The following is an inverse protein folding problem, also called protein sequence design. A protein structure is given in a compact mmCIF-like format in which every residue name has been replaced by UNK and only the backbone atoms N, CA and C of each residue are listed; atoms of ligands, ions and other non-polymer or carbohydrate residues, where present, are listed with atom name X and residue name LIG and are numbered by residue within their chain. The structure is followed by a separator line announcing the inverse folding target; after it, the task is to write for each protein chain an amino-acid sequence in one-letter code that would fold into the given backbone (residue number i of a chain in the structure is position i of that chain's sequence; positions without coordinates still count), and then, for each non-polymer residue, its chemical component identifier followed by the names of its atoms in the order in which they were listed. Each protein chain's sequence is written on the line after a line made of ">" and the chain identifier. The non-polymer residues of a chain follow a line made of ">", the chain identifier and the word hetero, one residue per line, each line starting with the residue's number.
data_IF_586248139336
#
_entry.id   IF_586248139336
#
_cell.length_a   1.000
_cell.length_b   1.000
_cell.length_c   1.000
_cell.angle_alpha   90.00
_cell.angle_beta   90.00
_cell.angle_gamma   90.00
#
_symmetry.space_group_name_H-M   'P 1'
#
loop_
_entity.id
_entity.type
_entity.pdbx_description
1 polymer ?
#
# COMPACT_ATOMS: atom_id res chain seq x y z
N UNK A 1 -3.21 21.90 -18.72
CA UNK A 1 -1.36 20.79 -18.00
C UNK A 1 -1.45 20.27 -17.13
N UNK A 2 -1.97 18.77 -17.35
CA UNK A 2 -2.42 18.10 -16.28
C UNK A 2 -1.02 17.59 -15.51
N UNK A 3 -0.85 18.19 -14.01
CA UNK A 3 0.47 17.74 -13.38
C UNK A 3 -0.29 15.99 -12.54
N UNK A 4 0.40 15.26 -13.07
CA UNK A 4 0.27 14.04 -12.09
C UNK A 4 1.24 14.10 -11.09
N UNK A 5 0.31 14.33 -9.83
CA UNK A 5 1.29 14.00 -8.67
C UNK A 5 1.67 12.59 -8.04
N UNK A 6 2.06 12.19 -8.33
CA UNK A 6 2.88 10.95 -7.53
C UNK A 6 3.32 11.63 -6.12
N UNK A 7 2.45 11.39 -4.91
CA UNK A 7 3.06 10.83 -3.69
C UNK A 7 3.78 9.58 -3.94
N UNK A 8 5.47 9.26 -3.36
CA UNK A 8 5.97 7.91 -3.47
C UNK A 8 4.96 6.89 -3.02
N UNK A 9 3.56 6.93 -2.53
CA UNK A 9 2.96 6.09 -1.88
C UNK A 9 1.56 6.07 -2.44
N UNK A 10 1.54 6.75 -3.07
CA UNK A 10 0.01 6.24 -3.61
C UNK A 10 -0.48 5.79 -5.41
N UNK A 11 0.29 5.04 -5.79
CA UNK A 11 -0.53 4.51 -7.26
C UNK A 11 0.02 3.33 -7.35
N UNK A 12 -0.25 2.21 -7.47
CA UNK A 12 -0.39 0.94 -7.85
C UNK A 12 -1.40 0.97 -9.41
N UNK A 13 -0.87 0.11 -10.60
CA UNK A 13 -1.94 -0.08 -11.53
C UNK A 13 -1.86 0.97 -12.08
N UNK A 14 -0.76 1.16 -13.32
CA UNK A 14 -1.14 0.87 -14.85
C UNK A 14 -0.34 1.14 -15.29
N UNK A 15 0.12 0.18 -16.55
CA UNK A 15 0.82 0.37 -17.64
C UNK A 15 2.16 -0.35 -17.56
N UNK A 16 2.57 -1.07 -18.36
CA UNK A 16 3.13 -2.20 -18.49
C UNK A 16 4.97 -1.65 -19.14
N UNK A 17 5.60 -2.38 -18.72
CA UNK A 17 7.61 -1.93 -18.57
C UNK A 17 7.97 -3.80 -19.83
N UNK A 18 9.26 -3.20 -20.43
CA UNK A 18 10.19 -3.96 -22.03
C UNK A 18 11.12 -4.61 -20.56
N UNK A 19 10.70 -5.86 -20.96
CA UNK A 19 11.90 -7.06 -20.38
C UNK A 19 12.92 -6.20 -19.68
N UNK A 20 13.36 -6.89 -18.64
CA UNK A 20 14.67 -7.45 -17.96
C UNK A 20 14.28 -9.23 -16.98
N UNK A 21 15.22 -9.99 -18.01
CA UNK A 21 15.48 -11.22 -17.17
C UNK A 21 15.99 -11.12 -15.61
N UNK A 22 15.06 -11.68 -14.70
CA UNK A 22 15.29 -11.75 -12.93
C UNK A 22 14.52 -13.18 -13.20
N UNK A 23 14.83 -13.71 -11.98
CA UNK A 23 14.87 -14.55 -11.27
C UNK A 23 13.33 -15.41 -10.79
N UNK A 24 12.73 -15.88 -11.60
CA UNK A 24 11.24 -16.40 -11.18
C UNK A 24 11.12 -17.07 -9.80
N UNK A 25 10.50 -16.08 -8.89
CA UNK A 25 9.92 -16.34 -7.48
C UNK A 25 8.17 -16.35 -7.68
N UNK A 26 7.76 -17.63 -7.73
CA UNK A 26 6.54 -17.67 -7.74
C UNK A 26 5.70 -17.53 -6.51
N UNK A 27 5.14 -16.30 -6.31
CA UNK A 27 4.13 -15.74 -5.24
C UNK A 27 2.65 -16.04 -5.97
N UNK A 28 1.94 -17.13 -5.10
CA UNK A 28 0.32 -16.98 -5.73
C UNK A 28 0.24 -16.41 -3.96
N UNK A 29 -0.67 -15.41 -3.99
CA UNK A 29 -1.35 -14.89 -2.90
C UNK A 29 -3.22 -14.44 -3.29
N UNK A 30 -3.73 -14.88 -2.50
CA UNK A 30 -4.95 -14.91 -3.17
C UNK A 30 -5.58 -13.82 -1.63
N UNK A 31 -6.09 -12.40 -1.87
CA UNK A 31 -6.14 -11.92 -1.00
C UNK A 31 -7.81 -11.60 -1.08
N UNK A 32 -8.41 -12.08 -0.17
CA UNK A 32 -9.82 -11.34 0.14
C UNK A 32 -9.55 -10.38 1.12
N UNK A 33 -10.39 -9.15 0.26
CA UNK A 33 -9.82 -7.48 1.66
C UNK A 33 -10.94 -7.82 2.07
N UNK A 34 -10.83 -7.46 3.36
CA UNK A 34 -11.71 -7.64 4.38
C UNK A 34 -11.76 -8.27 5.44
N UNK A 35 -11.19 -9.85 5.13
CA UNK A 35 -11.18 -10.55 6.23
C UNK A 35 -9.93 -11.26 6.62
N UNK A 36 -9.06 -11.08 5.46
CA UNK A 36 -7.94 -11.97 5.64
C UNK A 36 -6.93 -10.92 5.61
N UNK A 37 -6.38 -9.91 6.00
CA UNK A 37 -5.41 -9.17 6.43
C UNK A 37 -4.89 -9.21 7.67
N UNK A 38 -5.71 -10.00 8.50
CA UNK A 38 -5.95 -10.13 9.91
C UNK A 38 -5.11 -11.01 9.96
N UNK A 39 -5.83 -12.34 9.47
CA UNK A 39 -4.91 -13.77 9.59
C UNK A 39 -3.60 -13.96 8.71
N UNK A 40 -2.74 -13.00 8.24
CA UNK A 40 -2.03 -12.73 7.22
C UNK A 40 -1.26 -12.80 7.51
N UNK A 41 -0.87 -11.96 9.71
CA UNK A 41 0.13 -11.79 10.28
C UNK A 41 0.74 -12.64 11.01
N UNK A 42 -0.14 -13.79 11.28
CA UNK A 42 -0.19 -14.63 12.19
C UNK A 42 0.19 -15.71 11.34
N UNK A 43 -0.36 -16.22 10.48
CA UNK A 43 -0.11 -17.04 8.83
C UNK A 43 1.51 -16.88 8.43
N UNK A 44 2.04 -15.52 8.03
CA UNK A 44 3.35 -15.82 7.61
C UNK A 44 4.48 -15.63 8.85
N UNK A 45 3.73 -15.26 10.18
CA UNK A 45 4.75 -15.50 11.15
C UNK A 45 5.21 -17.13 11.35
N UNK A 46 3.99 -17.75 11.15
CA UNK A 46 4.06 -19.48 11.24
C UNK A 46 4.68 -19.87 10.04
N UNK A 47 4.21 -19.66 8.85
CA UNK A 47 5.17 -19.85 7.62
C UNK A 47 6.86 -20.06 7.73
N UNK A 48 7.16 -18.71 8.02
CA UNK A 48 8.30 -18.71 8.13
C UNK A 48 9.09 -19.47 9.22
N UNK A 49 8.13 -19.54 10.35
CA UNK A 49 8.72 -20.26 11.03
C UNK A 49 8.66 -22.13 11.12
N UNK A 50 8.16 -22.34 10.41
CA UNK A 50 7.69 -24.16 9.68
C UNK A 50 8.33 -24.15 8.79
N UNK A 51 8.54 -23.44 7.84
CA UNK A 51 9.48 -23.69 6.34
C UNK A 51 7.94 -24.39 5.77
N UNK A 52 6.86 -24.41 6.18
CA UNK A 52 5.55 -25.30 5.70
C UNK A 52 4.67 -25.07 4.96
N UNK A 53 4.76 -25.51 3.29
CA UNK A 53 4.41 -25.67 2.27
C UNK A 53 2.50 -25.77 2.99
N UNK A 54 1.68 -24.85 4.01
CA UNK A 54 0.64 -25.21 4.31
C UNK A 54 -0.11 -25.03 2.45
N UNK A 55 0.21 -25.14 1.72
CA UNK A 55 -1.34 -24.48 0.56
C UNK A 55 -1.26 -25.62 -0.27
N UNK A 56 -0.50 -26.52 -0.17
CA UNK A 56 -0.57 -27.94 -1.42
C UNK A 56 -0.16 -29.33 -1.20
N UNK A 57 -0.53 -29.87 -0.01
CA UNK A 57 -0.39 -30.92 0.94
C UNK A 57 -1.73 -31.86 1.13
N UNK A 58 -2.75 -31.53 0.45
CA UNK A 58 -3.29 -32.64 0.06
C UNK A 58 -3.26 -32.96 -1.14
N UNK A 59 -2.36 -33.56 -1.96
CA UNK A 59 -2.41 -34.76 -2.84
C UNK A 59 -3.13 -36.06 -2.77
N UNK A 60 -4.30 -35.87 -1.92
CA UNK A 60 -5.30 -36.90 -1.60
C UNK A 60 -6.31 -36.06 -2.19
N UNK A 61 -6.80 -36.39 -3.34
CA UNK A 61 -8.40 -35.62 -3.85
C UNK A 61 -8.02 -34.18 -4.90
N UNK A 62 -7.24 -34.49 -6.02
CA UNK A 62 -7.94 -33.82 -7.23
C UNK A 62 -8.53 -34.74 -7.32
N UNK A 63 -10.66 -34.09 -7.32
CA UNK A 63 -11.40 -35.43 -7.19
C UNK A 63 -11.28 -35.14 -8.63
N UNK A 64 -10.93 -35.95 -9.65
CA UNK A 64 -11.02 -35.79 -11.21
C UNK A 64 -12.64 -36.17 -11.51
N UNK A 65 -13.34 -35.72 -10.15
CA UNK A 65 -14.86 -35.48 -10.44
C UNK A 65 -15.68 -34.22 -11.17
N UNK A 66 -16.86 -34.78 -11.75
CA UNK A 66 -17.63 -33.84 -12.06
C UNK A 66 -17.63 -32.49 -11.38
N UNK A 67 -17.08 -31.41 -11.76
CA UNK A 67 -17.05 -30.03 -11.16
C UNK A 67 -15.66 -29.62 -10.77
N UNK A 68 -14.42 -29.96 -11.37
CA UNK A 68 -12.97 -29.73 -11.08
C UNK A 68 -12.91 -28.48 -12.21
N UNK A 69 -12.25 -27.07 -11.92
CA UNK A 69 -12.12 -25.86 -12.22
C UNK A 69 -11.08 -26.59 -13.43
N UNK A 70 -10.12 -27.48 -13.38
CA UNK A 70 -8.74 -27.42 -14.78
C UNK A 70 -9.20 -29.19 -14.74
N UNK A 71 -10.62 -29.76 -14.84
CA UNK A 71 -10.64 -31.03 -15.61
C UNK A 71 -9.52 -30.38 -17.31
N UNK A 72 -9.78 -32.10 -17.86
CA UNK A 72 -9.10 -32.47 -18.83
C UNK A 72 -9.63 -31.17 -20.07
N UNK A 73 -10.92 -30.82 -20.31
CA UNK A 73 -11.76 -30.47 -21.02
C UNK A 73 -10.88 -28.80 -21.44
N UNK A 74 -11.01 -28.39 -19.95
CA UNK A 74 -10.75 -26.86 -19.31
C UNK A 74 -8.90 -26.84 -19.62
N UNK A 75 -7.87 -27.90 -19.51
CA UNK A 75 -6.60 -27.57 -19.73
C UNK A 75 -6.45 -27.97 -21.28
N UNK A 76 -7.52 -28.85 -21.93
CA UNK A 76 -7.14 -28.59 -23.18
C UNK A 76 -7.69 -27.38 -24.28
N UNK A 77 -8.24 -26.87 -23.63
CA UNK A 77 -9.21 -25.81 -24.05
C UNK A 77 -7.89 -24.50 -23.71
N UNK A 78 -7.49 -24.52 -22.43
CA UNK A 78 -6.03 -23.53 -22.33
C UNK A 78 -4.99 -23.82 -23.07
N UNK A 79 -4.44 -25.08 -23.04
CA UNK A 79 -3.32 -25.39 -24.46
C UNK A 79 -3.73 -24.49 -25.85
N UNK A 80 -5.02 -25.22 -26.46
CA UNK A 80 -5.43 -24.78 -27.96
C UNK A 80 -5.54 -23.35 -27.93
N UNK A 81 -6.27 -22.36 -26.66
CA UNK A 81 -6.01 -21.26 -26.89
C UNK A 81 -4.69 -20.59 -26.90
N UNK A 82 -3.60 -21.19 -26.15
CA UNK A 82 -2.31 -20.78 -26.14
C UNK A 82 -2.08 -20.92 -27.45
N UNK A 83 -2.18 -21.81 -27.92
CA UNK A 83 -1.57 -22.57 -29.55
C UNK A 83 -1.62 -21.86 -30.51
N UNK A 84 -3.08 -20.88 -30.71
CA UNK A 84 -4.22 -20.29 -31.56
C UNK A 84 -2.57 -18.65 -31.11
N UNK A 85 -2.63 -18.85 -30.11
CA UNK A 85 -2.47 -17.24 -29.45
C UNK A 85 -0.63 -17.21 -30.12
N UNK A 86 -0.27 -17.89 -29.94
CA UNK A 86 0.96 -18.15 -30.37
C UNK A 86 1.09 -18.38 -31.77
N UNK A 87 0.74 -18.65 -32.79
CA UNK A 87 0.48 -18.62 -33.93
C UNK A 87 -0.13 -17.53 -34.78
N UNK A 88 -1.06 -16.42 -34.44
CA UNK A 88 -1.55 -15.53 -35.01
C UNK A 88 -1.90 -14.46 -34.39
N UNK A 89 -1.06 -13.98 -32.73
CA UNK A 89 -0.71 -13.42 -32.66
C UNK A 89 0.43 -12.01 -32.90
N UNK A 90 0.28 -11.10 -33.33
CA UNK A 90 1.08 -10.43 -33.92
C UNK A 90 2.34 -9.70 -33.59
N UNK A 91 2.67 -9.69 -31.99
CA UNK A 91 3.71 -8.69 -31.15
C UNK A 91 4.10 -10.08 -30.37
N UNK A 92 5.43 -10.23 -29.81
CA UNK A 92 5.76 -11.09 -29.14
C UNK A 92 5.30 -11.49 -27.67
N UNK A 93 4.87 -12.50 -27.35
CA UNK A 93 4.14 -13.01 -26.11
C UNK A 93 5.08 -13.44 -25.18
N UNK A 94 5.20 -12.65 -23.95
CA UNK A 94 5.16 -12.79 -22.52
C UNK A 94 4.42 -14.45 -21.59
N UNK A 95 4.97 -15.51 -22.10
CA UNK A 95 4.22 -16.75 -21.10
C UNK A 95 3.90 -16.15 -19.67
N UNK A 96 4.62 -15.39 -18.79
CA UNK A 96 4.64 -15.07 -17.68
C UNK A 96 3.09 -14.02 -17.78
N UNK A 97 2.45 -13.39 -18.73
CA UNK A 97 1.68 -12.36 -19.00
C UNK A 97 1.05 -12.98 -19.33
N UNK A 98 0.41 -14.27 -19.62
CA UNK A 98 -0.49 -14.96 -20.03
C UNK A 98 -0.58 -16.28 -18.85
N UNK A 99 0.26 -15.97 -18.02
CA UNK A 99 -0.37 -16.94 -16.99
C UNK A 99 -0.73 -16.16 -15.62
N UNK A 100 -0.24 -14.97 -16.05
CA UNK A 100 -0.77 -14.36 -14.77
C UNK A 100 -2.50 -13.72 -14.74
N UNK A 101 -2.80 -13.82 -16.33
CA UNK A 101 -3.80 -13.64 -16.86
C UNK A 101 -4.95 -14.93 -16.91
N UNK A 102 -4.21 -15.51 -16.30
CA UNK A 102 -5.43 -16.99 -16.49
C UNK A 102 -5.60 -17.07 -14.91
N UNK A 103 -4.08 -16.91 -13.92
CA UNK A 103 -4.49 -16.25 -12.71
C UNK A 103 -6.15 -15.64 -12.19
N UNK A 104 -5.49 -14.53 -12.54
CA UNK A 104 -6.58 -13.11 -12.16
C UNK A 104 -7.59 -13.87 -12.71
N UNK A 105 -8.30 -13.95 -14.33
CA UNK A 105 -9.36 -14.75 -14.45
C UNK A 105 -10.16 -15.55 -13.57
N UNK A 106 -8.77 -16.09 -13.09
CA UNK A 106 -9.67 -17.52 -12.14
C UNK A 106 -10.10 -16.88 -11.12
N UNK A 107 -9.76 -16.02 -10.02
CA UNK A 107 -10.11 -15.26 -8.79
C UNK A 107 -11.40 -14.25 -9.73
N UNK A 108 -11.16 -13.66 -10.70
CA UNK A 108 -12.27 -12.43 -10.67
C UNK A 108 -13.78 -13.78 -11.61
N UNK A 109 -13.46 -14.78 -11.92
CA UNK A 109 -14.36 -15.67 -12.02
C UNK A 109 -15.35 -15.66 -10.37
N UNK A 110 -14.68 -15.54 -9.34
CA UNK A 110 -15.54 -15.39 -8.10
C UNK A 110 -16.70 -14.41 -8.41
N UNK A 111 -16.92 -13.55 -8.95
CA UNK A 111 -17.46 -12.14 -8.75
C UNK A 111 -17.59 -11.74 -7.81
N UNK A 112 -16.50 -11.27 -6.86
CA UNK A 112 -16.08 -10.88 -5.75
C UNK A 112 -15.56 -9.65 -6.01
N UNK A 113 -15.58 -8.32 -5.95
CA UNK A 113 -14.62 -7.63 -5.59
C UNK A 113 -13.41 -7.26 -5.10
N UNK A 114 -13.30 -7.59 -3.94
CA UNK A 114 -12.74 -8.33 -2.56
C UNK A 114 -11.45 -9.10 -3.17
N UNK A 115 -11.15 -10.04 -3.90
CA UNK A 115 -10.67 -10.90 -3.81
C UNK A 115 -9.71 -10.81 -5.45
N UNK A 116 -8.70 -10.34 -4.63
CA UNK A 116 -7.65 -9.73 -6.17
C UNK A 116 -6.91 -11.30 -5.88
N UNK A 117 -6.40 -11.58 -7.25
CA UNK A 117 -5.08 -12.08 -7.31
C UNK A 117 -3.43 -10.99 -7.88
N UNK A 118 -2.51 -11.14 -6.47
CA UNK A 118 -1.64 -10.53 -7.00
C UNK A 118 -0.28 -11.09 -7.62
N UNK A 119 0.35 -10.53 -8.16
CA UNK A 119 1.83 -11.23 -8.92
C UNK A 119 2.51 -10.80 -7.89
N UNK A 120 4.06 -11.21 -8.27
CA UNK A 120 4.85 -10.79 -7.00
C UNK A 120 4.81 -9.23 -6.96
N UNK A 121 5.22 -8.61 -8.18
CA UNK A 121 5.51 -7.09 -8.29
C UNK A 121 4.02 -6.04 -7.46
N UNK A 122 3.07 -6.84 -7.94
CA UNK A 122 2.11 -6.05 -7.67
C UNK A 122 1.56 -6.24 -6.02
N UNK A 123 2.27 -7.85 -5.65
CA UNK A 123 2.01 -8.04 -4.47
C UNK A 123 3.25 -6.64 -3.51
N UNK A 124 4.25 -6.79 -3.95
CA UNK A 124 5.20 -5.91 -3.42
C UNK A 124 4.87 -4.44 -3.28
N UNK A 125 4.24 -3.74 -4.19
CA UNK A 125 3.44 -2.55 -4.22
C UNK A 125 2.33 -2.63 -3.55
N UNK A 126 1.52 -3.83 -2.96
CA UNK A 126 0.28 -3.84 -1.95
C UNK A 126 1.25 -3.45 -0.93
N UNK A 127 1.98 -4.49 -0.26
CA UNK A 127 2.94 -4.71 1.08
C UNK A 127 3.20 -3.09 1.14
N UNK A 128 3.86 -2.41 0.09
CA UNK A 128 4.00 -0.68 0.49
C UNK A 128 3.46 0.12 0.94
N UNK A 129 2.26 0.21 -0.01
CA UNK A 129 0.88 0.82 0.60
C UNK A 129 0.19 0.66 1.44
N UNK A 130 0.16 -0.73 1.90
CA UNK A 130 -0.48 -0.99 3.65
C UNK A 130 0.44 -0.81 4.47
N UNK A 131 1.88 -0.84 4.35
CA UNK A 131 2.72 -0.54 5.43
C UNK A 131 2.86 0.64 5.85
N UNK A 132 2.89 1.42 4.29
CA UNK A 132 3.20 2.72 4.23
C UNK A 132 5.06 3.21 4.82
N UNK A 133 5.38 1.91 4.88
CA UNK A 133 7.14 1.51 4.90
C UNK A 133 7.67 1.34 3.63
N UNK A 134 8.61 1.96 3.38
CA UNK A 134 9.69 1.51 1.72
C UNK A 134 10.91 1.94 2.06
N UNK A 135 12.27 1.32 1.26
CA UNK A 135 13.26 1.45 0.98
C UNK A 135 13.43 2.63 0.11
N UNK A 136 13.75 4.22 0.54
CA UNK A 136 14.08 5.28 -0.62
C UNK A 136 14.71 6.25 0.21
N UNK A 137 14.75 7.57 -0.53
CA UNK A 137 15.20 8.84 -0.01
C UNK A 137 13.98 9.52 0.88
N UNK A 138 13.07 9.63 0.51
CA UNK A 138 12.03 10.14 1.30
C UNK A 138 11.74 11.76 0.81
N UNK A 139 11.71 11.44 -0.68
CA UNK A 139 10.75 12.45 -1.45
C UNK A 139 9.42 12.11 -2.14
N UNK A 140 8.57 13.22 -2.60
CA UNK A 140 7.96 12.79 -3.26
C UNK A 140 8.00 13.59 -4.75
N UNK A 141 7.58 12.97 -5.67
CA UNK A 141 7.97 13.33 -7.49
C UNK A 141 6.37 13.38 -7.85
N UNK A 142 6.66 14.20 -8.90
CA UNK A 142 5.75 14.65 -9.80
C UNK A 142 6.29 14.45 -11.15
N UNK A 143 5.61 14.07 -12.30
CA UNK A 143 6.09 13.87 -13.65
C UNK A 143 4.84 15.00 -14.74
N UNK A 144 5.76 15.96 -14.97
CA UNK A 144 4.73 16.49 -16.51
C UNK A 144 4.44 15.34 -17.35
N UNK A 145 3.74 15.32 -17.79
CA UNK A 145 3.25 14.24 -19.08
C UNK A 145 3.66 14.43 -20.17
N UNK A 146 3.88 15.73 -20.55
CA UNK A 146 3.90 16.95 -22.28
C UNK A 146 5.54 16.49 -21.92
N UNK A 147 6.14 17.04 -21.13
CA UNK A 147 7.40 17.39 -21.24
C UNK A 147 8.27 16.18 -20.44
N UNK A 148 7.93 15.33 -19.58
CA UNK A 148 8.60 14.28 -19.19
C UNK A 148 9.09 14.65 -17.80
N UNK A 149 9.48 15.65 -17.73
CA UNK A 149 10.24 16.46 -16.59
C UNK A 149 9.61 16.02 -15.43
N UNK A 150 10.62 15.99 -14.35
CA UNK A 150 10.19 15.21 -13.25
C UNK A 150 10.76 16.10 -11.94
N UNK A 151 10.01 16.62 -11.29
CA UNK A 151 10.02 17.08 -10.18
C UNK A 151 9.39 17.30 -8.50
N UNK A 152 10.60 17.29 -7.78
CA UNK A 152 10.69 17.28 -6.26
C UNK A 152 9.40 18.08 -5.66
N UNK A 153 8.34 17.34 -5.52
CA UNK A 153 7.22 18.23 -5.31
C UNK A 153 7.10 18.40 -3.72
N UNK A 154 7.80 17.49 -3.04
CA UNK A 154 7.75 17.57 -1.45
C UNK A 154 9.29 16.78 -0.95
N UNK A 155 10.03 17.36 -0.38
CA UNK A 155 10.64 16.41 1.04
C UNK A 155 9.97 16.47 2.21
N UNK A 156 10.28 15.38 2.72
CA UNK A 156 9.48 14.81 3.94
C UNK A 156 10.83 14.80 4.84
N UNK A 157 9.97 15.50 6.30
CA UNK A 157 11.03 15.95 7.30
C UNK A 157 11.70 14.51 7.97
N UNK A 158 12.94 14.72 8.18
CA UNK A 158 13.78 13.78 9.11
C UNK A 158 14.07 12.76 7.78
N UNK A 159 14.03 12.92 6.68
CA UNK A 159 14.55 12.22 5.74
C UNK A 159 15.66 12.03 5.10
N UNK A 160 16.74 10.99 4.53
CA UNK A 160 17.64 11.06 3.68
C UNK A 160 17.64 12.19 2.61
N UNK A 161 16.86 12.31 2.20
CA UNK A 161 16.42 13.81 1.14
C UNK A 161 16.61 14.69 1.56
N UNK A 162 16.15 15.22 2.89
CA UNK A 162 15.98 16.56 3.28
C UNK A 162 17.78 17.05 4.03
N UNK A 163 18.06 15.43 4.52
CA UNK A 163 19.57 15.53 5.01
C UNK A 163 20.79 15.63 4.17
N UNK A 164 20.51 15.33 2.61
CA UNK A 164 21.18 15.51 1.60
C UNK A 164 21.15 16.90 0.90
N UNK A 165 20.19 17.57 1.77
CA UNK A 165 19.80 19.04 0.60
C UNK A 165 18.71 18.77 -0.25
N UNK A 166 17.91 18.46 -0.67
CA UNK A 166 16.96 18.12 -1.72
C UNK A 166 16.07 19.04 -1.27
N UNK A 167 15.38 19.90 -2.31
CA UNK A 167 14.39 20.67 -1.54
C UNK A 167 13.38 20.70 -2.76
N UNK A 168 12.14 21.44 -2.27
CA UNK A 168 10.78 21.09 -3.30
C UNK A 168 10.98 21.86 -4.43
N UNK A 169 10.75 21.74 -5.32
CA UNK A 169 10.75 22.48 -7.29
C UNK A 169 12.26 21.85 -7.46
N UNK A 170 13.34 21.19 -6.70
CA UNK A 170 14.20 20.77 -7.71
C UNK A 170 13.67 19.52 -8.98
N UNK A 171 14.46 19.71 -9.71
CA UNK A 171 14.14 18.61 -11.31
C UNK A 171 15.27 17.79 -11.45
N UNK A 172 14.93 16.77 -11.04
CA UNK A 172 15.71 15.08 -11.67
C UNK A 172 15.87 15.25 -13.05
N UNK A 173 17.71 14.94 -13.26
CA UNK A 173 17.65 15.27 -14.42
C UNK A 173 18.57 14.06 -14.60
N UNK A 174 18.82 13.07 -13.51
CA UNK A 174 19.48 11.60 -14.05
C UNK A 174 19.46 11.00 -12.66
N UNK A 175 19.20 9.93 -12.48
CA UNK A 175 19.21 8.74 -11.15
C UNK A 175 20.35 7.96 -11.77
N UNK A 176 21.49 7.63 -10.93
CA UNK A 176 22.68 6.45 -11.46
C UNK A 176 22.81 6.53 -13.07
N UNK A 177 22.97 7.76 -13.75
CA UNK A 177 23.28 8.37 -14.89
C UNK A 177 22.46 7.86 -15.64
N UNK A 178 21.38 7.61 -15.53
CA UNK A 178 19.82 7.54 -16.09
C UNK A 178 19.06 8.71 -16.45
N UNK A 179 18.83 9.42 -17.80
CA UNK A 179 18.14 10.43 -17.39
C UNK A 179 16.75 10.12 -17.31
N UNK A 180 16.20 11.30 -16.66
CA UNK A 180 14.66 11.23 -15.62
C UNK A 180 13.74 11.21 -16.77
N UNK A 181 14.09 12.15 -17.76
CA UNK A 181 12.94 12.25 -18.73
C UNK A 181 13.28 11.36 -19.61
N UNK A 182 13.65 10.10 -19.80
CA UNK A 182 13.60 9.03 -21.16
C UNK A 182 12.97 8.16 -20.59
N UNK A 183 12.03 8.22 -19.09
CA UNK A 183 11.08 7.30 -18.86
C UNK A 183 9.99 7.72 -18.14
N UNK A 184 9.05 6.39 -17.64
CA UNK A 184 7.89 7.05 -16.67
C UNK A 184 8.54 7.24 -15.24
N UNK A 185 7.76 8.25 -14.69
CA UNK A 185 8.04 8.02 -13.18
C UNK A 185 8.09 7.31 -12.82
N UNK A 186 6.86 6.21 -12.54
CA UNK A 186 7.04 4.44 -12.47
C UNK A 186 8.54 3.61 -11.95
N UNK A 187 8.68 4.02 -13.41
CA UNK A 187 10.41 3.09 -13.71
C UNK A 187 11.55 4.50 -12.89
N UNK A 188 11.84 5.32 -12.99
CA UNK A 188 11.87 6.01 -12.10
C UNK A 188 12.33 5.76 -10.54
N UNK A 189 11.26 5.88 -10.81
CA UNK A 189 10.89 5.65 -8.73
C UNK A 189 11.49 4.42 -8.27
N UNK A 190 11.33 3.27 -9.48
CA UNK A 190 12.09 2.19 -8.97
C UNK A 190 13.94 2.09 -9.15
N UNK A 191 14.59 2.72 -9.51
CA UNK A 191 15.67 3.13 -9.40
C UNK A 191 16.04 4.25 -8.43
N UNK A 192 15.13 4.79 -7.97
CA UNK A 192 15.46 5.91 -6.60
C UNK A 192 15.13 4.76 -5.37
N UNK A 193 14.25 4.09 -5.42
CA UNK A 193 13.93 2.94 -4.46
C UNK A 193 15.24 1.72 -4.67
N UNK A 194 15.50 1.12 -3.48
CA UNK A 194 15.87 -0.09 -3.16
C UNK A 194 16.27 -0.68 -2.15
N UNK A 195 17.72 -1.48 -1.95
CA UNK A 195 17.86 -1.81 -0.25
C UNK A 195 18.11 -1.09 0.16
N UNK A 196 18.31 -0.89 1.92
CA UNK A 196 17.93 0.06 2.65
C UNK A 196 19.54 -0.35 2.78
N UNK A 197 20.39 0.98 3.20
CA UNK A 197 21.95 1.34 3.18
C UNK A 197 22.47 1.47 2.06
N UNK A 198 21.76 0.98 0.65
CA UNK A 198 22.73 1.79 -0.66
C UNK A 198 22.04 2.98 -1.09
N UNK A 199 23.21 3.72 -1.62
CA UNK A 199 23.55 5.33 -2.09
C UNK A 199 22.68 5.07 -3.76
N UNK A 200 21.89 5.60 -3.76
CA UNK A 200 21.41 6.64 -4.57
C UNK A 200 22.41 7.79 -5.35
N UNK A 201 22.45 8.26 -6.70
CA UNK A 201 22.96 8.84 -7.09
C UNK A 201 21.93 10.11 -7.98
N UNK A 202 22.14 11.19 -7.34
CA UNK A 202 20.83 12.23 -8.38
C UNK A 202 21.17 13.33 -8.54
N UNK A 203 21.55 13.02 -10.23
CA UNK A 203 21.76 15.09 -10.74
C UNK A 203 20.60 15.38 -10.78
N UNK A 204 20.47 16.88 -10.25
CA UNK A 204 19.05 18.01 -10.16
C UNK A 204 20.08 19.57 -10.76
N UNK A 205 18.44 19.96 -11.47
CA UNK A 205 18.78 21.06 -11.40
C UNK A 205 17.85 21.99 -10.61
N UNK A 206 18.39 22.51 -9.79
CA UNK A 206 17.64 23.74 -8.91
C UNK A 206 17.05 25.24 -9.61
N UNK A 207 15.66 25.55 -9.65
CA UNK A 207 15.66 26.56 -10.53
C UNK A 207 15.92 27.92 -10.22
N UNK A 208 15.56 27.75 -8.51
CA UNK A 208 16.18 28.78 -7.47
C UNK A 208 17.28 29.51 -7.64
N UNK A 209 18.08 28.26 -8.31
CA UNK A 209 19.66 28.98 -8.14
C UNK A 209 20.26 29.28 -9.05
N UNK A 210 19.33 28.58 -10.76
CA UNK A 210 20.42 27.80 -11.84
C UNK A 210 20.94 26.70 -11.80
N UNK A 211 21.11 25.84 -10.76
CA UNK A 211 22.80 25.49 -10.71
C UNK A 211 22.67 23.83 -10.81
N UNK A 212 23.34 23.51 -11.11
CA UNK A 212 23.50 22.03 -11.42
C UNK A 212 24.20 21.34 -9.80
N UNK A 213 23.43 20.51 -9.49
CA UNK A 213 23.56 19.60 -8.15
C UNK A 213 23.89 18.47 -8.48
N UNK A 214 24.78 17.64 -7.26
CA UNK A 214 24.54 16.37 -7.22
C UNK A 214 24.54 15.70 -6.13
N UNK A 215 23.69 15.15 -5.81
CA UNK A 215 23.87 14.10 -4.21
C UNK A 215 23.78 12.79 -4.29
N UNK A 216 24.45 12.57 -3.02
CA UNK A 216 24.36 10.42 -2.85
C UNK A 216 23.69 10.59 -1.97
N UNK A 217 22.31 9.74 -1.93
CA UNK A 217 21.53 9.88 -1.00
C UNK A 217 21.54 8.33 -0.85
N UNK A 218 21.95 8.14 0.72
CA UNK A 218 21.50 6.78 1.37
C UNK A 218 20.08 6.54 1.51
N UNK A 219 19.51 5.05 0.52
CA UNK A 219 18.36 4.68 1.06
C UNK A 219 18.13 4.21 2.60
N UNK A 220 17.25 4.55 3.39
CA UNK A 220 16.85 4.31 4.74
C UNK A 220 15.06 4.03 4.42
N UNK A 221 14.62 3.09 5.83
CA UNK A 221 13.48 3.43 6.07
C UNK A 221 12.47 4.29 6.10
N UNK A 222 11.65 4.88 5.32
CA UNK A 222 10.93 5.56 4.73
C UNK A 222 9.37 5.52 5.65
N UNK A 223 9.13 6.44 6.67
CA UNK A 223 7.46 6.00 7.01
C UNK A 223 7.18 7.26 6.23
N UNK A 224 6.10 7.44 6.04
CA UNK A 224 4.87 8.63 5.20
C UNK A 224 4.26 9.13 6.80
N UNK A 225 3.88 10.20 6.79
CA UNK A 225 3.02 10.48 7.76
C UNK A 225 1.42 10.66 7.15
N UNK A 226 0.57 9.60 8.05
CA UNK A 226 -0.81 9.09 7.59
C UNK A 226 -1.30 10.01 8.29
N UNK A 227 -1.17 10.75 9.01
CA UNK A 227 -1.78 11.67 10.00
C UNK A 227 -1.58 12.94 10.00
N UNK A 228 -2.41 13.87 10.20
CA UNK A 228 -2.33 15.49 10.47
C UNK A 228 -2.94 15.38 10.92
N UNK A 229 -2.82 16.80 11.74
CA UNK A 229 -3.83 17.18 13.10
C UNK A 229 -3.43 18.97 12.89
N UNK A 230 -4.61 19.70 13.59
CA UNK A 230 -4.57 21.17 14.29
C UNK A 230 -5.58 21.36 15.37
N UNK A 231 -5.42 22.50 15.70
CA UNK A 231 -6.17 23.27 16.66
C UNK A 231 -7.17 23.79 15.90
N UNK A 232 -8.54 24.08 16.12
CA UNK A 232 -9.27 24.92 15.90
C UNK A 232 -9.40 26.04 17.29
N UNK A 233 -10.32 27.16 16.97
CA UNK A 233 -10.74 27.91 17.34
C UNK A 233 -11.56 27.10 19.02
N UNK A 234 -11.86 27.70 20.31
CA UNK A 234 -12.64 26.94 21.28
C UNK A 234 -12.59 26.22 21.74
N UNK A 235 -10.95 24.94 21.14
CA UNK A 235 -10.42 24.25 21.65
C UNK A 235 -11.11 22.50 21.24
N UNK A 236 -10.83 23.04 19.60
CA UNK A 236 -11.41 21.87 18.93
C UNK A 236 -10.53 21.12 18.25
N UNK A 237 -10.27 19.69 18.80
CA UNK A 237 -8.81 19.39 18.07
C UNK A 237 -9.52 18.33 16.53
N UNK A 238 -8.72 18.86 15.56
CA UNK A 238 -8.81 17.99 14.76
C UNK A 238 -7.81 16.83 14.03
N UNK A 239 -8.19 15.56 13.86
CA UNK A 239 -6.97 14.85 13.42
C UNK A 239 -7.32 13.97 12.00
N UNK A 240 -6.90 14.53 10.35
CA UNK A 240 -7.02 13.94 9.66
C UNK A 240 -6.11 12.72 9.23
N UNK A 241 -6.61 11.35 8.62
CA UNK A 241 -5.61 10.39 8.55
C UNK A 241 -6.21 10.13 7.60
N UNK A 242 -5.18 9.65 6.72
CA UNK A 242 -5.09 9.16 4.95
C UNK A 242 -5.13 8.10 5.15
N UNK A 243 -4.41 7.16 5.47
CA UNK A 243 -5.01 5.57 5.28
C UNK A 243 -4.38 5.22 7.26
N UNK A 244 -4.83 3.71 6.89
CA UNK A 244 -4.47 2.75 8.06
C UNK A 244 -3.05 1.96 7.60
N UNK A 245 -2.10 2.60 8.11
CA UNK A 245 -1.01 2.02 8.34
C UNK A 245 0.01 1.76 9.24
N UNK A 246 1.08 1.11 9.22
CA UNK A 246 1.72 0.70 10.48
C UNK A 246 2.07 1.52 11.68
N UNK A 247 2.57 2.81 11.47
CA UNK A 247 2.51 4.35 12.25
C UNK A 247 1.46 4.95 12.62
N UNK A 248 -0.07 4.64 11.71
CA UNK A 248 -0.86 5.74 12.28
C UNK A 248 -1.45 5.59 13.34
N UNK A 249 -1.15 4.44 13.99
CA UNK A 249 -1.33 4.44 15.53
C UNK A 249 -1.10 5.46 16.42
N UNK A 250 0.46 5.26 16.42
CA UNK A 250 1.62 5.89 16.84
C UNK A 250 1.54 7.57 16.24
N UNK A 251 1.22 7.78 15.71
CA UNK A 251 1.13 8.52 14.70
C UNK A 251 -0.13 9.82 15.74
N UNK A 252 -1.18 9.33 15.15
CA UNK A 252 -2.57 8.98 16.18
C UNK A 252 -2.54 9.40 18.13
N UNK A 253 -1.87 8.81 18.27
CA UNK A 253 -1.70 9.50 20.09
C UNK A 253 -0.48 10.22 19.88
N UNK A 254 0.55 10.36 18.99
CA UNK A 254 1.19 12.08 19.22
C UNK A 254 0.53 13.44 18.97
N UNK A 255 -0.30 12.95 18.19
CA UNK A 255 -1.01 14.02 17.60
C UNK A 255 -2.40 14.18 18.66
N UNK A 256 -3.37 13.58 19.04
CA UNK A 256 -4.07 13.46 20.25
C UNK A 256 -3.51 13.99 21.06
N UNK A 257 -1.61 13.66 21.85
CA UNK A 257 -1.28 14.43 22.99
C UNK A 257 -1.10 15.99 22.83
N UNK A 258 -0.81 16.14 21.63
CA UNK A 258 -0.23 17.69 21.17
C UNK A 258 -0.83 18.56 21.28
N UNK A 259 -2.66 18.12 20.91
CA UNK A 259 -3.73 18.54 20.87
C UNK A 259 -4.19 18.87 22.44
N UNK A 260 -4.36 18.15 23.34
CA UNK A 260 -4.44 17.88 24.87
C UNK A 260 -3.21 18.86 25.32
N UNK A 261 -1.89 18.82 25.07
CA UNK A 261 -1.15 19.85 25.75
C UNK A 261 -1.34 20.94 24.99
N UNK A 262 -2.34 21.31 24.27
CA UNK A 262 -2.70 22.80 23.31
C UNK A 262 -4.53 22.85 24.07
N UNK A 263 -4.71 21.96 24.95
CA UNK A 263 -6.24 22.68 25.67
C UNK A 263 -7.14 21.94 25.15
N UNK A 264 -7.31 20.85 24.13
CA UNK A 264 -8.37 20.17 23.33
C UNK A 264 -9.26 20.16 24.54
N UNK A 265 -10.73 19.52 23.63
CA UNK A 265 -11.91 19.53 24.86
C UNK A 265 -13.18 19.18 24.12
N UNK A 266 -12.75 18.66 22.50
CA UNK A 266 -13.26 17.69 21.48
C UNK A 266 -12.63 17.53 20.79
N UNK A 267 -13.13 16.60 19.79
CA UNK A 267 -12.23 16.03 19.08
C UNK A 267 -12.61 15.27 17.62
N UNK A 268 -12.42 16.29 16.55
CA UNK A 268 -12.74 15.44 15.19
C UNK A 268 -11.90 14.61 14.21
N UNK A 269 -12.14 13.43 14.00
CA UNK A 269 -11.41 12.65 13.29
C UNK A 269 -12.14 12.39 11.83
N UNK A 270 -11.33 12.89 10.79
CA UNK A 270 -11.74 13.08 9.46
C UNK A 270 -10.99 11.76 8.80
N UNK A 271 -11.68 10.91 8.60
CA UNK A 271 -11.61 9.49 7.41
C UNK A 271 -12.55 9.75 5.85
N UNK A 272 -12.67 11.48 5.69
CA UNK A 272 -13.18 11.46 4.43
C UNK A 272 -12.01 11.32 3.30
N UNK A 273 -12.41 10.03 2.11
CA UNK A 273 -10.72 9.78 1.18
C UNK A 273 -10.13 8.71 1.81
N UNK A 274 -10.49 8.13 2.98
CA UNK A 274 -9.47 7.30 3.39
C UNK A 274 -10.35 6.17 2.88
N UNK A 275 -9.21 5.15 2.30
CA UNK A 275 -9.99 3.86 1.68
C UNK A 275 -9.94 2.80 2.52
N UNK A 276 -9.40 3.07 4.07
CA UNK A 276 -9.02 1.80 5.27
C UNK A 276 -7.71 1.42 5.10
N UNK A 277 -6.90 0.27 5.61
CA UNK A 277 -5.84 -0.06 5.51
C UNK A 277 -5.90 -1.07 6.93
N UNK A 278 -4.81 -1.06 7.66
CA UNK A 278 -4.59 -2.25 8.28
C UNK A 278 -5.72 -2.03 9.86
N UNK A 279 -6.47 -3.27 9.80
CA UNK A 279 -7.14 -3.58 11.17
C UNK A 279 -6.39 -3.66 12.21
N UNK A 280 -5.08 -3.88 12.33
CA UNK A 280 -4.50 -3.45 13.73
C UNK A 280 -4.21 -2.04 13.88
N UNK A 281 -3.91 -1.32 13.05
CA UNK A 281 -3.72 0.14 12.99
C UNK A 281 -5.05 1.09 13.43
N UNK A 282 -6.09 0.37 13.28
CA UNK A 282 -7.41 1.12 13.66
C UNK A 282 -7.93 0.27 15.06
N UNK A 283 -7.86 -0.80 15.39
CA UNK A 283 -8.01 -1.43 16.48
C UNK A 283 -7.13 -0.39 17.82
N UNK A 284 -5.82 -0.46 17.28
CA UNK A 284 -5.26 0.58 18.40
C UNK A 284 -5.44 1.40 18.62
N UNK A 285 -5.77 2.64 17.71
CA UNK A 285 -6.34 3.69 17.78
C UNK A 285 -7.80 3.78 18.41
N UNK A 286 -8.73 2.69 18.40
CA UNK A 286 -9.46 2.41 19.02
C UNK A 286 -10.04 2.06 20.77
N UNK A 287 -9.15 1.82 21.18
CA UNK A 287 -7.96 0.75 21.89
C UNK A 287 -7.72 2.42 22.73
N UNK A 288 -7.52 3.33 22.12
CA UNK A 288 -7.06 4.87 23.14
C UNK A 288 -8.30 5.15 22.85
N UNK A 289 -9.34 5.10 22.70
CA UNK A 289 -10.41 5.88 22.14
C UNK A 289 -11.93 5.18 23.00
N UNK A 290 -12.07 4.42 23.22
CA UNK A 290 -13.25 3.15 23.88
C UNK A 290 -13.22 2.76 25.36
N UNK A 291 -14.33 2.64 25.89
CA UNK A 291 -13.93 1.90 27.01
C UNK A 291 -13.69 0.39 26.70
N UNK A 292 -13.23 0.07 27.52
CA UNK A 292 -13.27 -1.94 27.92
C UNK A 292 -14.29 -2.84 26.76
N UNK A 293 -14.30 -2.92 25.91
CA UNK A 293 -15.18 -3.81 24.91
C UNK A 293 -15.02 -3.95 23.85
N UNK A 294 -16.02 -4.99 22.93
CA UNK A 294 -15.38 -5.56 21.76
C UNK A 294 -15.36 -4.17 20.36
N UNK A 295 -14.50 -4.53 20.11
CA UNK A 295 -14.09 -2.95 18.74
C UNK A 295 -14.96 -3.56 17.48
N UNK A 296 -14.57 -4.78 17.46
CA UNK A 296 -14.69 -5.57 15.98
C UNK A 296 -14.41 -6.84 16.26
N UNK A 297 -15.22 -8.06 15.42
CA UNK A 297 -15.04 -9.40 15.00
C UNK A 297 -14.74 -9.88 14.02
N UNK A 298 -14.04 -10.81 13.20
CA UNK A 298 -14.04 -11.38 12.26
C UNK A 298 -15.00 -13.26 11.93
N UNK A 299 -15.58 -13.51 11.39
CA UNK A 299 -15.99 -14.32 11.43
C UNK A 299 -15.78 -15.23 9.92
N UNK A 300 -15.56 -16.32 9.61
CA UNK A 300 -15.38 -17.31 8.44
C UNK A 300 -16.49 -17.81 8.60
N UNK A 301 -16.36 -18.70 7.26
CA UNK A 301 -17.30 -19.36 6.37
C UNK A 301 -18.09 -20.90 7.85
N UNK A 302 -16.61 -20.82 8.31
CA UNK A 302 -16.76 -22.50 9.10
C UNK A 302 -17.22 -21.94 10.59
N UNK A 303 -17.63 -20.35 10.80
CA UNK A 303 -17.97 -20.07 12.26
C UNK A 303 -17.17 -19.84 13.18
N UNK A 304 -15.58 -19.81 12.58
CA UNK A 304 -14.32 -19.30 14.01
C UNK A 304 -13.96 -17.80 13.43
N UNK A 305 -14.43 -17.39 14.94
CA UNK A 305 -14.49 -15.97 15.16
C UNK A 305 -13.32 -15.56 16.15
N UNK A 306 -12.36 -14.05 15.68
CA UNK A 306 -11.78 -13.47 16.56
C UNK A 306 -11.91 -12.05 16.33
N UNK A 307 -12.20 -11.97 18.18
CA UNK A 307 -12.73 -10.78 18.53
C UNK A 307 -11.14 -10.20 18.55
N UNK A 308 -11.29 -8.34 18.35
CA UNK A 308 -10.52 -7.80 18.83
C UNK A 308 -11.17 -6.71 19.45
N UNK A 309 -10.51 -5.96 20.58
CA UNK A 309 -10.77 -5.55 22.14
C UNK A 309 -10.36 -4.21 22.33
N UNK A 310 -11.06 -3.42 22.96
CA UNK A 310 -10.37 -2.12 24.09
C UNK A 310 -10.45 -2.78 25.04
N UNK A 311 -9.32 -2.14 25.97
CA UNK A 311 -8.59 -2.50 27.29
C UNK A 311 -9.27 -1.43 27.71
N UNK A 312 -9.90 -0.30 27.83
CA UNK A 312 -10.39 1.11 28.27
C UNK A 312 -9.06 1.65 29.20
N UNK A 313 -7.79 1.36 29.00
CA UNK A 313 -7.25 1.70 30.10
C UNK A 313 -6.84 3.02 29.37
N UNK A 314 -7.04 3.48 28.42
CA UNK A 314 -6.49 5.12 27.53
C UNK A 314 -7.52 5.89 27.19
N UNK A 315 -8.96 5.40 27.50
CA UNK A 315 -10.23 6.11 26.26
C UNK A 315 -10.50 7.69 27.03
N UNK A 316 -10.40 7.99 25.65
CA UNK A 316 -10.54 9.25 25.79
C UNK A 316 -11.95 10.11 26.42
N UNK A 317 -12.34 10.87 27.22
CA UNK A 317 -13.62 11.45 27.67
C UNK A 317 -13.88 12.64 27.33
N UNK A 318 -14.19 13.08 26.22
CA UNK A 318 -14.41 13.96 25.45
C UNK A 318 -15.53 13.92 24.40
N UNK A 319 -16.16 14.61 23.98
CA UNK A 319 -16.87 15.01 22.68
C UNK A 319 -15.99 14.02 21.22
N UNK A 320 -16.00 13.04 20.70
CA UNK A 320 -15.89 12.92 19.31
C UNK A 320 -16.59 12.92 18.42
N UNK A 321 -16.54 13.48 17.34
CA UNK A 321 -17.02 13.14 16.37
C UNK A 321 -16.21 12.49 14.93
N UNK A 322 -17.18 11.81 14.25
CA UNK A 322 -16.40 11.10 13.05
C UNK A 322 -16.57 11.85 11.59
N UNK A 323 -16.00 12.38 10.31
CA UNK A 323 -16.19 13.03 9.31
C UNK A 323 -16.05 11.42 8.21
N UNK A 324 -17.16 10.78 7.68
CA UNK A 324 -16.74 9.99 6.37
C UNK A 324 -17.77 10.29 5.04
N UNK A 325 -17.36 9.74 4.09
CA UNK A 325 -17.90 9.86 2.70
C UNK A 325 -18.20 8.65 2.48
N UNK A 326 -18.04 9.50 1.02
CA UNK A 326 -18.30 7.60 -0.18
C UNK A 326 -17.01 6.71 -0.32
N UNK A 327 -15.92 7.64 -0.24
CA UNK A 327 -14.89 6.75 -0.60
C UNK A 327 -14.31 6.31 1.15
N UNK A 328 -14.59 6.60 2.22
CA UNK A 328 -14.46 6.01 3.28
C UNK A 328 -14.54 4.65 3.27
N UNK A 329 -13.75 3.60 3.43
CA UNK A 329 -13.80 2.17 3.56
C UNK A 329 -13.11 1.63 4.48
N UNK A 330 -13.51 -0.11 4.48
CA UNK A 330 -13.34 -1.00 5.37
C UNK A 330 -12.43 -0.22 6.98
N UNK A 331 -11.31 -0.06 7.31
CA UNK A 331 -10.81 0.39 8.54
C UNK A 331 -11.48 1.86 9.09
N UNK A 332 -11.17 2.40 7.84
CA UNK A 332 -12.42 3.86 8.27
C UNK A 332 -13.62 3.13 8.67
N UNK A 333 -14.22 2.51 8.09
CA UNK A 333 -16.09 1.93 8.47
C UNK A 333 -15.99 1.00 9.81
N UNK A 334 -15.03 0.35 10.25
CA UNK A 334 -14.76 0.06 11.51
C UNK A 334 -14.22 1.15 12.40
N UNK A 335 -13.58 2.32 12.28
CA UNK A 335 -13.76 3.29 13.22
C UNK A 335 -14.70 4.13 13.38
N UNK A 336 -15.39 4.25 12.40
CA UNK A 336 -17.08 5.02 12.64
C UNK A 336 -18.08 4.25 12.68
N UNK A 337 -17.87 3.27 12.62
CA UNK A 337 -18.96 2.33 13.40
C UNK A 337 -18.92 1.88 14.95
N UNK A 338 -17.54 1.70 15.40
CA UNK A 338 -17.33 1.51 16.65
C UNK A 338 -17.24 2.94 17.46
N UNK A 339 -17.22 4.11 16.81
CA UNK A 339 -17.02 5.05 17.66
C UNK A 339 -18.78 5.78 18.05
N UNK A 340 -19.81 5.15 16.96
CA UNK A 340 -20.84 5.72 16.83
C UNK A 340 -21.99 4.94 18.09
N UNK A 341 -21.59 3.40 17.74
CA UNK A 341 -22.15 2.41 18.98
C UNK A 341 -21.53 2.62 20.05
#
# INVERSE_FOLDING_TARGET
>A
MDQQNYELDQTGAEETPKKKKGSTVKGIVIGVIGTLLISWTGINVACLATNSQILITNKESADDGEGAVLDADTVSKINELTAYTKLYYYDDIENEKLQDGLYTGLIDGLGDKYSVYYNAEDYQALQISTTGQYYGIGAGLSQDKDTMVVTVNKVYEGTPSESAGLLKDDVIVSVDGTEAASMELSELVKLIRGEKGTTVHLEIYRPSTEENLSFDVERQDITLPSVSHKMFEDGIGYVHIDSFETETATQFEEAVKDLEDQGMKALIIDVRYNPGGMVTAVVQILDDILPEGTVVYTEDKNGNRQDYTSSGDTYLDYPIAVLINGESASASEILAGAIKD
#
